data_IF_961380069581
#
_entry.id   IF_961380069581
#
_cell.length_a   1.000
_cell.length_b   1.000
_cell.length_c   1.000
_cell.angle_alpha   90.00
_cell.angle_beta   90.00
_cell.angle_gamma   90.00
#
_symmetry.space_group_name_H-M   'P 1'
#
loop_
_entity.id
_entity.type
_entity.pdbx_description
1 polymer ?
#
# COMPACT_ATOMS: atom_id res chain seq x y z
N UNK A 1 -0.40 -27.41 14.88
CA UNK A 1 -0.89 -26.68 13.67
C UNK A 1 -0.61 -25.52 13.46
N UNK A 2 0.67 -25.34 12.91
CA UNK A 2 1.08 -23.93 13.18
C UNK A 2 0.47 -23.32 11.62
N UNK A 3 -1.14 -22.12 11.93
CA UNK A 3 -1.81 -21.70 10.69
C UNK A 3 -1.01 -21.21 10.62
N UNK A 4 0.10 -20.41 9.26
CA UNK A 4 0.54 -19.30 8.66
C UNK A 4 -0.55 -18.18 8.71
N UNK A 5 -0.30 -17.33 10.00
CA UNK A 5 -1.08 -16.57 10.46
C UNK A 5 -1.52 -15.51 9.07
N UNK A 6 -0.73 -15.58 8.18
CA UNK A 6 -0.78 -14.41 7.15
C UNK A 6 -0.91 -15.35 5.89
N UNK A 7 -1.73 -15.63 5.32
CA UNK A 7 -1.64 -16.08 3.95
C UNK A 7 -2.31 -15.68 2.55
N UNK A 8 -1.59 -16.27 1.39
CA UNK A 8 -1.84 -15.82 -0.12
C UNK A 8 -2.31 -16.61 -0.79
N UNK A 9 -3.20 -16.00 -1.85
CA UNK A 9 -4.14 -17.47 -3.09
C UNK A 9 -4.43 -16.24 -3.65
N UNK A 10 -3.43 -17.08 -5.26
CA UNK A 10 -3.89 -16.17 -6.44
C UNK A 10 -5.26 -16.68 -6.76
N UNK A 11 -5.97 -15.77 -7.38
CA UNK A 11 -7.46 -16.11 -7.87
C UNK A 11 -7.12 -15.86 -9.35
N UNK A 12 -8.23 -16.84 -10.31
CA UNK A 12 -8.39 -16.90 -11.26
C UNK A 12 -9.12 -15.47 -11.80
N UNK A 13 -8.59 -15.13 -12.83
CA UNK A 13 -8.89 -14.18 -13.68
C UNK A 13 -9.05 -14.45 -15.44
N UNK A 14 -10.13 -14.07 -15.97
CA UNK A 14 -10.19 -14.18 -17.16
C UNK A 14 -9.37 -12.99 -18.05
N UNK A 15 -8.71 -12.30 -17.46
CA UNK A 15 -8.12 -11.04 -17.92
C UNK A 15 -6.67 -11.02 -17.89
N UNK A 16 -5.70 -10.96 -18.65
CA UNK A 16 -4.03 -10.88 -18.79
C UNK A 16 -3.09 -9.48 -18.80
N UNK A 17 -4.39 -8.49 -18.28
CA UNK A 17 -3.91 -6.88 -17.75
C UNK A 17 -3.88 -6.83 -16.39
N UNK A 18 -3.99 -7.87 -15.48
CA UNK A 18 -4.34 -7.80 -13.97
C UNK A 18 -3.99 -9.74 -13.33
N UNK A 19 -3.37 -9.09 -12.08
CA UNK A 19 -3.27 -10.42 -11.47
C UNK A 19 -3.75 -9.69 -10.14
N UNK A 20 -5.24 -11.73 -9.55
CA UNK A 20 -5.70 -10.88 -8.52
C UNK A 20 -5.83 -11.90 -7.10
N UNK A 21 -5.45 -11.06 -6.33
CA UNK A 21 -4.76 -12.32 -4.58
C UNK A 21 -5.82 -12.01 -4.08
N UNK A 22 -6.30 -13.08 -2.87
CA UNK A 22 -6.81 -13.22 -2.00
C UNK A 22 -6.18 -13.40 -0.78
N UNK A 23 -5.44 -12.50 0.00
CA UNK A 23 -4.71 -12.68 1.30
C UNK A 23 -5.71 -12.14 2.38
N UNK A 24 -4.92 -13.47 3.50
CA UNK A 24 -6.22 -13.79 4.37
C UNK A 24 -4.99 -13.05 5.43
N UNK A 25 -5.07 -11.83 6.43
CA UNK A 25 -4.42 -11.69 7.41
C UNK A 25 -4.68 -12.01 8.65
N UNK A 26 -4.35 -12.67 9.35
CA UNK A 26 -5.37 -12.68 10.61
C UNK A 26 -7.00 -12.84 10.78
N UNK A 27 -7.35 -13.53 9.72
CA UNK A 27 -8.60 -14.01 9.42
C UNK A 27 -9.58 -12.62 8.89
N UNK A 28 -8.77 -11.13 8.27
CA UNK A 28 -9.45 -10.26 7.11
C UNK A 28 -8.89 -10.83 6.38
N UNK A 29 -10.14 -10.96 5.27
CA UNK A 29 -9.82 -10.74 3.67
C UNK A 29 -9.75 -9.77 3.21
N UNK A 30 -8.16 -9.80 2.64
CA UNK A 30 -7.84 -8.91 1.29
C UNK A 30 -8.07 -9.31 -0.03
N UNK A 31 -8.34 -8.56 -0.69
CA UNK A 31 -8.35 -8.40 -2.15
C UNK A 31 -7.69 -7.34 -2.70
N UNK A 32 -6.49 -7.79 -3.37
CA UNK A 32 -5.05 -7.11 -3.91
C UNK A 32 -5.34 -7.36 -5.51
N UNK A 33 -5.08 -6.73 -6.13
CA UNK A 33 -5.11 -6.38 -7.34
C UNK A 33 -3.52 -5.71 -8.32
N UNK A 34 -3.51 -6.75 -8.89
CA UNK A 34 -1.92 -6.37 -9.11
C UNK A 34 -2.10 -5.89 -10.98
N UNK A 35 -1.17 -4.77 -11.24
CA UNK A 35 -1.49 -4.59 -12.58
C UNK A 35 -0.22 -3.57 -12.83
N UNK A 36 -0.21 -3.65 -14.09
CA UNK A 36 0.39 -1.86 -14.74
C UNK A 36 -0.43 -1.36 -16.08
N UNK A 37 -1.74 -2.03 -16.05
CA UNK A 37 -2.92 -1.66 -17.08
C UNK A 37 -3.35 -0.33 -16.53
N UNK A 38 -3.47 1.05 -17.00
CA UNK A 38 -3.96 1.92 -16.83
C UNK A 38 -5.71 2.49 -16.56
N UNK A 39 -6.00 1.07 -17.51
CA UNK A 39 -7.48 0.76 -17.44
C UNK A 39 -8.14 0.38 -15.97
N UNK A 40 -7.74 -0.84 -15.54
CA UNK A 40 -7.31 -1.77 -14.44
C UNK A 40 -7.34 -0.54 -13.17
N UNK A 41 -6.42 0.29 -12.86
CA UNK A 41 -5.89 1.37 -12.12
C UNK A 41 -7.26 2.79 -12.06
N UNK A 42 -7.91 3.03 -13.27
CA UNK A 42 -9.08 3.86 -13.40
C UNK A 42 -10.36 2.93 -13.20
N UNK A 43 -10.30 2.00 -13.32
CA UNK A 43 -12.03 0.83 -12.85
C UNK A 43 -11.52 0.83 -11.22
N UNK A 44 -10.79 0.85 -10.63
CA UNK A 44 -9.96 0.23 -9.30
C UNK A 44 -10.37 1.47 -8.73
N UNK A 45 -9.72 2.73 -8.90
CA UNK A 45 -10.50 3.58 -8.50
C UNK A 45 -11.78 4.49 -8.22
N UNK A 46 -12.34 4.73 -9.21
CA UNK A 46 -13.88 4.61 -9.66
C UNK A 46 -14.94 3.50 -8.97
N UNK A 47 -14.33 2.52 -8.78
CA UNK A 47 -14.54 1.41 -7.79
C UNK A 47 -14.85 1.51 -6.10
N UNK A 48 -13.24 1.81 -5.91
CA UNK A 48 -13.65 1.93 -4.45
C UNK A 48 -13.98 3.48 -4.28
N UNK A 49 -14.13 4.54 -4.93
CA UNK A 49 -15.08 5.76 -4.72
C UNK A 49 -16.54 5.27 -4.23
N UNK A 50 -16.79 4.53 -5.58
CA UNK A 50 -18.55 3.90 -5.27
C UNK A 50 -18.68 3.31 -3.68
N UNK A 51 -18.08 2.19 -3.35
CA UNK A 51 -17.89 1.57 -2.45
C UNK A 51 -17.85 2.17 -1.08
N UNK A 52 -16.84 3.37 -1.06
CA UNK A 52 -16.63 4.06 -0.19
C UNK A 52 -17.04 5.30 0.21
N UNK A 53 -17.96 5.58 -0.79
CA UNK A 53 -18.53 7.04 -1.16
C UNK A 53 -19.19 7.95 0.26
N UNK A 54 -19.42 7.10 1.29
CA UNK A 54 -19.88 7.75 2.27
C UNK A 54 -18.50 8.53 3.16
N UNK A 55 -17.05 7.88 2.65
CA UNK A 55 -16.29 8.69 3.41
C UNK A 55 -15.41 9.84 2.33
N UNK A 56 -15.91 10.02 1.53
CA UNK A 56 -15.33 10.74 0.51
C UNK A 56 -15.09 12.33 1.07
N UNK A 57 -15.25 13.15 1.85
CA UNK A 57 -14.89 13.74 2.59
C UNK A 57 -13.63 13.86 3.36
N UNK A 58 -13.29 13.08 3.77
CA UNK A 58 -12.11 12.79 4.71
C UNK A 58 -11.37 10.84 4.52
N UNK A 59 -10.88 10.71 3.13
CA UNK A 59 -10.69 9.58 2.90
C UNK A 59 -9.49 9.56 3.06
N UNK A 60 -9.15 7.85 3.95
CA UNK A 60 -7.74 7.18 4.38
C UNK A 60 -7.37 6.25 3.53
N UNK A 61 -6.45 6.55 2.90
CA UNK A 61 -5.62 5.58 2.15
C UNK A 61 -4.21 5.03 2.14
N UNK A 62 -4.08 4.17 2.89
CA UNK A 62 -2.65 3.08 3.38
C UNK A 62 -1.91 3.56 1.78
N UNK A 63 -1.06 4.11 1.64
CA UNK A 63 -0.04 4.05 0.80
C UNK A 63 0.84 3.71 1.59
N UNK A 64 2.15 2.58 0.01
CA UNK A 64 3.14 2.13 0.23
C UNK A 64 4.21 2.31 -1.30
N UNK A 65 5.02 2.73 -1.28
CA UNK A 65 5.95 2.52 -3.06
C UNK A 65 7.53 1.94 -2.17
N UNK A 66 7.35 1.19 -3.58
CA UNK A 66 8.67 0.38 -3.74
C UNK A 66 9.87 0.37 -4.73
N UNK A 67 10.86 0.23 -4.57
CA UNK A 67 12.12 0.62 -5.81
C UNK A 67 13.00 0.02 -5.12
N UNK A 68 13.79 -0.46 -6.21
CA UNK A 68 15.40 -1.27 -6.21
C UNK A 68 16.12 -0.62 -4.94
N UNK A 69 16.37 -0.79 -4.60
CA UNK A 69 17.37 0.32 -2.86
C UNK A 69 18.76 0.48 -3.69
N UNK A 70 19.36 -0.75 -4.43
CA UNK A 70 20.44 -0.68 -5.20
C UNK A 70 21.03 -0.24 -6.31
N UNK A 71 19.93 0.33 -6.51
CA UNK A 71 19.85 1.37 -8.09
C UNK A 71 19.14 2.60 -7.05
N UNK A 72 19.79 4.17 -8.33
CA UNK A 72 18.66 5.24 -7.95
C UNK A 72 17.75 5.24 -8.37
N UNK A 73 16.96 3.90 -8.58
CA UNK A 73 15.66 3.79 -9.42
C UNK A 73 14.82 4.47 -9.26
N UNK A 74 13.62 5.28 -9.78
CA UNK A 74 12.48 5.47 -9.31
C UNK A 74 12.04 4.78 -8.86
N UNK A 75 10.97 5.24 -8.89
CA UNK A 75 9.63 3.82 -7.72
C UNK A 75 9.12 3.28 -8.84
N UNK A 76 9.71 2.01 -8.54
CA UNK A 76 8.85 0.84 -9.47
C UNK A 76 7.55 0.71 -9.17
N UNK A 77 7.00 0.41 -7.71
CA UNK A 77 5.19 0.41 -7.44
C UNK A 77 5.01 1.74 -6.84
N UNK A 78 3.64 1.79 -6.47
CA UNK A 78 2.83 2.15 -6.06
C UNK A 78 1.69 1.31 -5.07
N UNK A 79 1.75 1.10 -4.00
CA UNK A 79 0.35 0.76 -3.50
C UNK A 79 -0.65 1.75 -2.87
N UNK A 80 -2.20 1.40 -2.79
CA UNK A 80 -3.17 2.03 -2.50
C UNK A 80 -3.92 1.59 -1.61
N UNK A 81 -4.61 1.23 -0.37
CA UNK A 81 -5.27 0.26 0.12
C UNK A 81 -6.48 1.27 0.97
N UNK A 82 -7.80 0.75 0.72
CA UNK A 82 -9.18 1.15 1.25
C UNK A 82 -9.99 0.03 1.62
N UNK A 83 -10.36 0.03 2.91
CA UNK A 83 -10.71 -1.18 3.36
C UNK A 83 -9.86 -2.23 3.16
N UNK A 84 -10.75 -3.74 3.02
CA UNK A 84 -9.67 -4.87 2.27
C UNK A 84 -9.52 -4.64 0.72
N UNK A 85 -8.98 -3.63 -0.18
CA UNK A 85 -8.74 -3.31 -1.31
C UNK A 85 -7.46 -2.89 -1.41
N UNK A 86 -6.50 -3.61 -2.27
CA UNK A 86 -5.73 -3.44 -2.35
C UNK A 86 -4.89 -3.48 -3.56
N UNK A 87 -4.20 -2.49 -4.15
CA UNK A 87 -4.08 -1.91 -5.67
C UNK A 87 -2.75 -1.71 -5.67
N UNK A 88 -1.74 -2.58 -6.43
CA UNK A 88 -0.65 -2.44 -6.52
C UNK A 88 -0.19 -2.13 -7.87
N UNK A 89 0.23 -1.32 -8.23
CA UNK A 89 0.49 -0.35 -9.57
C UNK A 89 1.82 -0.66 -9.88
N UNK A 90 2.49 -1.52 -11.02
CA UNK A 90 3.70 -1.33 -11.87
C UNK A 90 3.98 -0.51 -12.30
N UNK A 91 4.78 0.98 -11.71
CA UNK A 91 4.78 2.17 -12.40
C UNK A 91 5.73 1.79 -13.43
N UNK A 92 7.13 1.00 -13.35
CA UNK A 92 8.14 0.72 -14.60
C UNK A 92 7.56 -0.31 -15.98
N UNK A 93 6.29 -0.53 -15.66
CA UNK A 93 6.06 -1.43 -16.93
C UNK A 93 4.32 -0.50 -17.05
N UNK A 94 4.20 0.34 -17.01
CA UNK A 94 3.41 1.16 -17.44
C UNK A 94 3.65 2.49 -18.41
N UNK A 95 3.31 2.68 -19.77
CA UNK A 95 3.13 3.47 -20.52
C UNK A 95 2.94 4.79 -20.48
N UNK A 96 1.62 5.04 -19.63
CA UNK A 96 0.86 6.03 -19.07
C UNK A 96 0.09 5.78 -18.11
N UNK A 97 -0.24 7.09 -16.70
CA UNK A 97 -0.84 6.85 -15.99
C UNK A 97 -2.29 7.82 -16.06
N UNK A 98 -3.11 6.93 -15.71
CA UNK A 98 -4.59 7.79 -15.63
C UNK A 98 -4.88 9.11 -15.12
N UNK A 99 -5.40 9.97 -15.58
CA UNK A 99 -5.81 11.53 -15.03
C UNK A 99 -6.28 11.04 -13.82
N UNK A 100 -7.36 9.76 -13.55
CA UNK A 100 -7.81 9.91 -12.47
C UNK A 100 -7.33 9.54 -11.17
N UNK A 101 -5.53 8.84 -11.41
CA UNK A 101 -4.86 8.11 -10.64
C UNK A 101 -4.26 9.96 -10.15
N UNK A 102 -3.50 10.82 -11.08
CA UNK A 102 -3.19 11.73 -10.69
C UNK A 102 -4.21 12.59 -9.65
N UNK A 103 -5.53 12.93 -10.07
CA UNK A 103 -6.30 14.00 -9.29
C UNK A 103 -7.13 12.86 -8.01
N UNK A 104 -6.67 11.40 -7.62
CA UNK A 104 -7.08 10.91 -6.79
C UNK A 104 -5.60 11.00 -5.91
N UNK A 105 -4.44 10.87 -6.10
CA UNK A 105 -3.33 11.64 -5.59
C UNK A 105 -2.86 13.22 -5.17
N UNK A 106 -3.79 13.72 -5.66
CA UNK A 106 -3.50 15.43 -5.67
C UNK A 106 -4.91 15.74 -5.22
N UNK A 107 -5.83 14.93 -4.45
CA UNK A 107 -7.33 15.36 -3.65
C UNK A 107 -7.01 15.78 -2.35
N UNK A 108 -6.89 17.18 -2.18
CA UNK A 108 -6.54 17.83 -0.56
C UNK A 108 -7.74 16.87 0.71
N UNK A 109 -9.03 15.83 0.23
CA UNK A 109 -9.40 15.66 1.30
C UNK A 109 -9.08 14.06 1.66
N UNK A 110 -8.17 13.83 0.89
CA UNK A 110 -7.49 12.53 0.94
C UNK A 110 -5.84 12.72 1.72
N UNK A 111 -5.97 12.02 2.75
CA UNK A 111 -5.02 11.55 3.83
C UNK A 111 -4.07 10.41 3.21
N UNK A 112 -3.19 10.64 2.93
CA UNK A 112 -1.99 9.22 2.80
C UNK A 112 -1.53 8.80 4.11
N UNK A 113 -1.65 7.49 4.34
CA UNK A 113 -0.51 7.29 5.50
C UNK A 113 0.31 5.96 5.24
N UNK A 114 1.44 5.99 6.02
CA UNK A 114 2.36 4.65 5.87
C UNK A 114 2.96 4.76 7.09
N UNK A 115 4.00 3.69 7.03
CA UNK A 115 4.94 3.76 8.14
C UNK A 115 6.30 3.66 7.59
N UNK A 116 7.30 4.66 8.21
CA UNK A 116 8.67 5.07 7.67
C UNK A 116 8.07 5.12 6.20
N UNK A 117 7.33 5.62 5.75
CA UNK A 117 7.28 6.24 4.53
C UNK A 117 7.67 7.61 3.76
N UNK A 118 8.93 8.18 4.97
CA UNK A 118 9.10 9.55 4.73
C UNK A 118 10.27 9.34 2.85
N UNK A 119 10.33 8.71 2.38
CA UNK A 119 10.20 8.92 0.64
C UNK A 119 10.03 8.77 -0.30
N UNK A 120 8.39 8.04 0.14
CA UNK A 120 7.47 7.77 -0.55
C UNK A 120 7.18 9.01 -1.46
N UNK A 121 6.95 10.00 -1.20
CA UNK A 121 6.61 11.48 -2.03
C UNK A 121 7.66 11.53 -3.10
N UNK A 122 8.96 11.59 -2.76
CA UNK A 122 9.90 12.14 -3.48
C UNK A 122 9.99 11.19 -4.16
N UNK A 123 9.83 9.88 -4.21
CA UNK A 123 10.41 8.59 -4.80
C UNK A 123 9.28 8.50 -6.08
N UNK A 124 7.65 9.10 -6.18
CA UNK A 124 7.31 9.01 -6.86
C UNK A 124 6.61 10.39 -7.90
N UNK A 125 7.47 11.21 -6.87
CA UNK A 125 7.32 12.55 -7.64
C UNK A 125 8.94 12.49 -9.07
N UNK A 126 9.97 11.77 -8.28
CA UNK A 126 11.12 11.79 -9.55
C UNK A 126 10.96 10.34 -10.28
N UNK A 127 9.68 9.89 -9.95
CA UNK A 127 9.47 8.43 -11.24
C UNK A 127 9.51 9.16 -12.53
N UNK A 128 9.36 8.48 -13.66
CA UNK A 128 9.06 8.66 -15.05
C UNK A 128 7.49 9.44 -15.22
N UNK A 129 6.37 8.94 -14.13
CA UNK A 129 5.25 9.40 -14.41
C UNK A 129 5.01 10.83 -13.39
N UNK A 130 6.02 11.69 -13.00
CA UNK A 130 6.02 12.82 -11.78
C UNK A 130 4.72 12.50 -11.09
N UNK A 131 4.42 11.87 -9.78
CA UNK A 131 3.16 11.41 -9.45
C UNK A 131 3.69 12.04 -8.16
N UNK A 132 3.14 13.36 -8.55
CA UNK A 132 2.22 14.31 -6.66
C UNK A 132 1.45 14.24 -5.93
N UNK A 133 1.72 14.17 -4.61
CA UNK A 133 0.85 14.33 -3.79
C UNK A 133 0.35 15.50 -3.58
N UNK A 134 -0.93 15.17 -2.71
CA UNK A 134 -1.59 16.86 -2.32
C UNK A 134 -0.61 17.27 -1.12
N UNK A 135 -0.36 16.12 -0.61
CA UNK A 135 -0.03 16.64 0.88
C UNK A 135 1.42 15.56 0.81
N UNK A 136 2.23 15.40 1.69
CA UNK A 136 3.05 14.73 2.73
C UNK A 136 2.52 13.58 3.14
N UNK A 137 2.33 12.25 2.39
CA UNK A 137 1.97 11.11 3.97
C UNK A 137 2.22 11.12 5.25
N UNK A 138 1.56 10.68 6.16
CA UNK A 138 1.43 10.41 7.60
C UNK A 138 2.06 9.72 8.10
N UNK A 139 3.49 9.75 8.70
CA UNK A 139 4.02 8.42 8.73
C UNK A 139 3.33 8.16 10.54
N UNK A 140 2.78 6.79 10.53
CA UNK A 140 1.66 6.52 11.45
C UNK A 140 2.31 6.34 12.38
N UNK A 141 3.49 6.28 13.12
CA UNK A 141 4.51 5.83 14.21
C UNK A 141 4.32 7.24 14.93
N UNK A 142 4.59 8.63 14.52
CA UNK A 142 4.23 9.93 14.87
C UNK A 142 2.82 9.77 15.23
N UNK A 143 1.89 9.73 14.67
CA UNK A 143 0.77 9.81 14.93
C UNK A 143 0.21 9.25 15.67
N UNK A 144 0.48 7.86 16.34
CA UNK A 144 0.01 6.96 17.34
C UNK A 144 1.40 7.00 18.65
N UNK A 145 2.19 7.74 18.61
CA UNK A 145 3.23 7.98 19.63
C UNK A 145 2.35 9.37 20.32
N UNK A 146 2.13 10.16 19.76
CA UNK A 146 1.55 11.19 19.66
C UNK A 146 0.17 10.79 20.41
N UNK A 147 -0.28 10.51 19.97
CA UNK A 147 -1.82 9.98 20.67
C UNK A 147 -2.07 8.92 21.59
N UNK A 148 -1.21 8.27 21.90
CA UNK A 148 -1.47 7.37 22.75
C UNK A 148 -0.06 7.74 23.96
N UNK A 149 0.70 9.12 24.06
CA UNK A 149 2.28 9.10 24.94
C UNK A 149 2.97 8.51 25.06
N UNK A 150 3.49 7.60 24.11
CA UNK A 150 4.19 6.33 24.30
C UNK A 150 5.19 6.69 22.94
N UNK A 151 6.27 7.76 23.39
CA UNK A 151 7.55 8.11 22.45
C UNK A 151 8.03 6.90 21.47
N UNK A 152 8.22 5.98 22.22
CA UNK A 152 9.22 4.81 21.67
C UNK A 152 8.27 4.41 20.22
N UNK A 153 7.06 4.17 19.90
CA UNK A 153 6.59 4.05 18.84
C UNK A 153 6.85 4.93 18.04
N UNK A 154 7.75 5.75 18.05
CA UNK A 154 8.27 6.80 16.50
C UNK A 154 9.40 5.84 16.30
N UNK A 155 9.92 4.98 16.78
CA UNK A 155 10.84 3.85 16.26
C UNK A 155 10.71 2.54 15.63
N UNK A 156 8.95 2.33 16.25
CA UNK A 156 8.53 1.11 16.11
C UNK A 156 8.73 0.67 14.86
N UNK A 157 8.71 -1.02 14.81
CA UNK A 157 8.99 -1.77 13.68
C UNK A 157 7.37 -1.78 13.17
N UNK A 158 7.00 -2.50 11.91
CA UNK A 158 5.71 -2.71 11.43
C UNK A 158 5.16 -3.88 12.08
N UNK A 159 5.85 -4.82 12.56
CA UNK A 159 5.47 -5.73 13.46
C UNK A 159 5.23 -5.65 15.01
N UNK A 160 6.35 -4.47 15.37
CA UNK A 160 5.71 -4.03 16.74
C UNK A 160 4.10 -3.04 17.09
N UNK A 161 3.61 -2.27 15.87
CA UNK A 161 2.48 -1.64 15.75
C UNK A 161 1.18 -2.62 15.47
N UNK A 162 1.92 -3.43 14.76
CA UNK A 162 0.88 -4.68 14.46
C UNK A 162 0.53 -5.63 15.76
N UNK A 163 1.28 -5.87 17.00
CA UNK A 163 0.98 -6.46 18.15
C UNK A 163 0.35 -5.43 18.78
N UNK A 164 1.25 -4.57 18.92
CA UNK A 164 0.48 -3.61 20.27
C UNK A 164 -0.68 -3.12 19.70
N UNK A 165 -1.60 -2.98 18.17
CA UNK A 165 -2.65 -1.89 17.92
C UNK A 165 -3.83 -3.05 17.95
N UNK A 166 -3.03 -4.38 17.11
CA UNK A 166 -4.34 -5.83 16.80
C UNK A 166 -4.01 -6.81 17.56
N UNK A 167 -3.32 -6.79 18.57
CA UNK A 167 -2.99 -8.14 19.14
C UNK A 167 -2.15 -9.60 18.20
N UNK A 168 -1.84 -9.20 17.06
CA UNK A 168 -1.15 -10.18 16.25
C UNK A 168 -0.11 -10.33 16.46
N UNK A 169 0.59 -11.42 16.79
CA UNK A 169 1.95 -11.62 16.80
C UNK A 169 2.21 -12.44 15.63
N UNK A 170 3.65 -12.60 15.74
CA UNK A 170 4.01 -13.73 14.30
C UNK A 170 4.19 -13.28 12.99
N UNK A 171 3.86 -11.86 12.86
CA UNK A 171 4.08 -10.74 11.90
C UNK A 171 5.23 -11.11 11.22
N UNK A 172 6.07 -11.11 10.32
CA UNK A 172 7.30 -11.26 9.65
C UNK A 172 7.54 -10.47 8.25
N UNK A 173 8.25 -9.29 8.46
CA UNK A 173 8.77 -8.87 6.93
C UNK A 173 9.90 -8.75 6.96
N UNK A 174 10.03 -9.88 5.60
CA UNK A 174 11.26 -10.35 5.09
C UNK A 174 12.14 -8.95 4.60
N UNK A 175 13.31 -8.52 5.19
CA UNK A 175 14.30 -7.49 4.69
C UNK A 175 14.75 -8.05 3.10
N UNK A 176 14.35 -9.11 2.63
CA UNK A 176 15.37 -9.04 1.55
C UNK A 176 14.49 -9.31 0.71
N UNK A 177 12.90 -9.29 1.04
CA UNK A 177 11.67 -8.61 -0.30
C UNK A 177 12.08 -7.44 0.03
N UNK A 178 11.73 -6.72 0.74
CA UNK A 178 12.11 -5.09 0.95
C UNK A 178 12.86 -4.63 0.25
N UNK A 179 14.27 -5.01 0.34
CA UNK A 179 15.13 -4.90 -0.60
C UNK A 179 14.93 -5.81 -2.23
N UNK A 180 14.24 -6.27 -2.65
CA UNK A 180 14.29 -7.04 -3.66
C UNK A 180 14.22 -6.00 -5.17
N UNK A 181 14.02 -6.73 -6.27
CA UNK A 181 13.85 -5.85 -7.35
C UNK A 181 12.36 -5.34 -7.65
N UNK A 182 11.85 -4.54 -6.84
CA UNK A 182 10.39 -4.11 -7.22
C UNK A 182 10.28 -3.99 -8.82
N UNK A 183 11.34 -3.75 -9.89
CA UNK A 183 11.08 -3.60 -10.99
C UNK A 183 11.43 -5.02 -11.68
N UNK A 184 10.81 -5.98 -11.48
CA UNK A 184 10.69 -6.83 -12.32
C UNK A 184 9.03 -7.20 -12.98
N UNK A 185 9.84 -8.10 -14.25
CA UNK A 185 8.10 -7.85 -14.90
C UNK A 185 7.09 -8.45 -14.08
N UNK A 186 7.13 -9.77 -13.06
CA UNK A 186 6.27 -10.18 -12.39
C UNK A 186 7.24 -9.53 -10.99
N UNK A 187 6.09 -9.59 -9.97
CA UNK A 187 6.18 -9.50 -8.65
C UNK A 187 5.72 -11.19 -8.28
N UNK A 188 6.96 -11.26 -7.07
CA UNK A 188 6.30 -13.05 -6.33
C UNK A 188 5.42 -12.87 -5.85
N UNK A 189 4.41 -13.75 -5.33
CA UNK A 189 3.46 -13.41 -4.56
C UNK A 189 4.55 -13.21 -2.41
N UNK A 190 6.06 -13.44 -2.60
CA UNK A 190 5.87 -12.76 -0.84
C UNK A 190 6.25 -11.16 -1.77
N UNK A 191 6.47 -10.95 -2.57
CA UNK A 191 6.33 -9.46 -2.91
C UNK A 191 4.96 -8.77 -2.53
N UNK A 192 4.09 -9.25 -3.52
CA UNK A 192 2.49 -8.93 -3.25
C UNK A 192 2.25 -9.08 -2.02
N UNK A 193 2.24 -9.95 -0.90
CA UNK A 193 2.31 -10.43 0.13
C UNK A 193 2.76 -8.99 1.02
N UNK A 194 4.14 -8.97 1.04
CA UNK A 194 4.85 -7.53 1.52
C UNK A 194 3.94 -6.16 1.55
N UNK A 195 3.51 -6.29 0.15
CA UNK A 195 3.50 -4.33 -0.35
C UNK A 195 1.91 -4.70 0.16
N UNK A 196 1.23 -5.33 0.09
CA UNK A 196 -0.15 -5.24 -0.08
C UNK A 196 -0.58 -4.98 1.88
N UNK A 197 -0.11 -6.07 2.94
CA UNK A 197 0.35 -5.95 4.02
C UNK A 197 0.80 -4.39 4.26
N UNK A 198 1.44 -3.79 3.53
CA UNK A 198 2.10 -2.57 4.04
C UNK A 198 0.73 -1.51 4.21
N UNK A 199 0.74 -1.78 3.09
CA UNK A 199 -0.66 -0.39 3.04
C UNK A 199 -1.89 -0.64 3.52
N UNK A 200 -2.17 -2.32 4.16
CA UNK A 200 -3.08 -2.50 4.57
C UNK A 200 -3.15 -2.09 6.26
N UNK A 201 -1.91 -2.52 6.56
CA UNK A 201 -2.14 -1.96 8.28
C UNK A 201 -1.58 -0.88 8.00
N UNK A 202 -0.92 0.03 7.17
CA UNK A 202 -1.20 1.58 7.69
C UNK A 202 -2.46 2.74 6.99
N UNK A 203 -3.23 1.45 6.15
CA UNK A 203 -5.17 1.90 5.83
C UNK A 203 -5.62 1.83 7.28
N UNK A 204 -5.96 0.44 7.83
CA UNK A 204 -6.10 0.15 9.52
C UNK A 204 -5.87 0.97 11.16
N UNK A 205 -4.43 1.30 10.94
CA UNK A 205 -4.22 1.97 11.81
C UNK A 205 -4.64 3.40 11.49
N UNK A 206 -4.58 4.42 10.27
CA UNK A 206 -4.67 5.57 9.51
C UNK A 206 -5.70 6.07 9.91
N UNK A 207 -7.30 4.81 9.69
CA UNK A 207 -8.55 4.74 9.54
C UNK A 207 -8.89 5.39 11.20
N UNK A 208 -8.38 5.08 11.91
CA UNK A 208 -8.62 5.21 13.54
C UNK A 208 -8.03 6.49 13.91
N UNK A 209 -6.97 6.68 13.57
CA UNK A 209 -6.40 8.40 13.34
C UNK A 209 -6.72 9.13 12.75
N UNK A 210 -7.45 9.69 11.65
CA UNK A 210 -7.95 10.36 10.66
C UNK A 210 -9.36 10.30 10.17
#
# INVERSE_FOLDING_TARGET
>A
MESDDVTIHELATDFDDKEMYSIDFYGANLIVTVTSSPAVVRNWIQSTWWIYRSYRHRFVVGLGVQWNPYSDEPAGTLQLCVGSRCLIFQLTHTDSVPNILRRFLDDPNTTFVGIWNHSDERRLLESDHKLALSSTPKDLRYSVADRYDEPELRGASMETLVSRFFGYDGLRKDPNVSMSNWNADWLTDEQVLYAAVDAYVSFQMGKVMF
#
